data_IF_765891440913
#
_entry.id   IF_765891440913
#
_cell.length_a   1.000
_cell.length_b   1.000
_cell.length_c   1.000
_cell.angle_alpha   90.00
_cell.angle_beta   90.00
_cell.angle_gamma   90.00
#
_symmetry.space_group_name_H-M   'P 1'
#
loop_
_entity.id
_entity.type
_entity.pdbx_description
1 polymer ?
#
# COMPACT_ATOMS: atom_id res chain seq x y z
N UNK A 1 -10.90 19.84 3.53
CA UNK A 1 -11.52 19.86 4.83
C UNK A 1 -12.27 21.19 5.18
N UNK A 2 -11.82 22.26 5.44
CA UNK A 2 -12.22 23.52 5.63
C UNK A 2 -13.43 23.79 4.70
N UNK A 3 -13.23 23.38 3.49
CA UNK A 3 -14.58 23.39 2.93
C UNK A 3 -15.81 22.81 3.24
N UNK A 4 -15.70 21.69 3.45
CA UNK A 4 -16.28 20.98 3.89
C UNK A 4 -17.39 21.24 5.40
N UNK A 5 -16.47 21.28 6.24
CA UNK A 5 -16.86 22.15 7.65
C UNK A 5 -17.81 23.19 7.35
N UNK A 6 -17.11 24.38 6.48
CA UNK A 6 -18.17 25.37 6.32
C UNK A 6 -19.66 25.20 5.54
N UNK A 7 -19.56 23.79 4.64
CA UNK A 7 -20.67 23.48 3.92
C UNK A 7 -21.61 22.65 5.02
N UNK A 8 -20.97 22.55 6.18
CA UNK A 8 -21.90 21.89 7.12
C UNK A 8 -22.16 20.18 6.90
N UNK A 9 -20.57 19.51 6.01
CA UNK A 9 -20.85 18.12 5.57
C UNK A 9 -20.13 17.51 6.59
N UNK A 10 -18.97 18.18 7.16
CA UNK A 10 -18.25 17.33 8.79
C UNK A 10 -18.67 18.42 9.84
N UNK A 11 -17.77 17.72 11.10
CA UNK A 11 -17.77 18.07 11.95
C UNK A 11 -16.60 19.14 12.74
N UNK A 12 -16.55 19.98 12.83
CA UNK A 12 -14.77 20.75 12.93
C UNK A 12 -13.81 20.11 13.86
N UNK A 13 -14.41 19.36 15.11
CA UNK A 13 -13.56 19.14 15.61
C UNK A 13 -12.99 16.79 15.28
N UNK A 14 -14.23 16.56 14.89
CA UNK A 14 -14.20 15.05 13.78
C UNK A 14 -13.62 14.78 12.76
N UNK A 15 -13.58 16.21 11.75
CA UNK A 15 -14.45 15.84 10.72
C UNK A 15 -13.35 15.39 10.04
N UNK A 16 -11.76 15.44 10.55
CA UNK A 16 -10.91 14.42 9.61
C UNK A 16 -11.45 12.81 9.76
N UNK A 17 -11.70 12.58 10.96
CA UNK A 17 -12.17 10.34 11.02
C UNK A 17 -13.66 10.65 10.05
N UNK A 18 -14.70 11.24 9.45
CA UNK A 18 -15.84 10.99 8.68
C UNK A 18 -14.77 11.18 7.10
N UNK A 19 -13.35 12.16 7.09
CA UNK A 19 -12.86 11.42 5.36
C UNK A 19 -12.62 9.87 5.24
N UNK A 20 -13.24 9.64 4.45
CA UNK A 20 -13.01 8.03 4.08
C UNK A 20 -12.05 8.16 2.61
N UNK A 21 -10.62 8.49 2.96
CA UNK A 21 -9.81 8.06 1.94
C UNK A 21 -8.85 6.97 2.06
N UNK A 22 -8.08 6.78 1.16
CA UNK A 22 -6.70 5.66 1.32
C UNK A 22 -5.75 6.17 2.38
N UNK A 23 -5.71 7.26 2.67
CA UNK A 23 -4.67 7.96 3.57
C UNK A 23 -5.49 8.70 4.46
N UNK A 24 -5.76 8.79 6.13
CA UNK A 24 -6.48 9.58 6.47
C UNK A 24 -5.02 10.04 7.91
N UNK A 25 -5.12 11.82 8.23
CA UNK A 25 -4.61 12.16 9.35
C UNK A 25 -5.00 12.05 10.03
N UNK A 26 -4.30 11.55 11.61
CA UNK A 26 -4.36 11.81 12.48
C UNK A 26 -3.63 13.00 13.40
N UNK A 27 -4.32 14.38 13.79
CA UNK A 27 -3.85 15.53 14.17
C UNK A 27 -3.79 15.96 15.03
N UNK A 28 -4.75 14.48 15.97
CA UNK A 28 -4.27 14.58 17.87
C UNK A 28 -3.22 13.93 18.59
N UNK A 29 -2.57 12.50 17.36
CA UNK A 29 -1.37 11.55 17.64
C UNK A 29 -0.44 12.33 16.71
N UNK A 30 -0.80 12.97 16.12
CA UNK A 30 0.91 13.54 14.86
C UNK A 30 0.71 12.10 13.68
N UNK A 31 -0.13 11.32 13.53
CA UNK A 31 0.19 10.12 12.79
C UNK A 31 -0.46 10.35 11.94
N UNK A 32 0.03 9.45 10.53
CA UNK A 32 -1.04 9.23 9.35
C UNK A 32 -1.35 7.88 8.92
N UNK A 33 -2.16 7.31 8.65
CA UNK A 33 -3.22 6.19 8.77
C UNK A 33 -3.09 5.51 7.30
N UNK A 34 -2.69 4.37 6.94
CA UNK A 34 -2.36 4.39 5.72
C UNK A 34 -3.61 2.99 5.74
N UNK A 35 -4.97 3.65 5.04
CA UNK A 35 -6.20 2.57 4.65
C UNK A 35 -6.64 1.44 3.95
N UNK A 36 -6.01 1.61 2.93
CA UNK A 36 -5.95 1.20 1.63
C UNK A 36 -5.23 -0.24 1.47
N UNK A 37 -4.58 -0.90 2.48
CA UNK A 37 -3.62 -2.39 2.56
C UNK A 37 -5.06 -2.95 3.48
N UNK A 38 -4.89 -3.76 2.92
CA UNK A 38 -5.42 -5.27 3.05
C UNK A 38 -5.22 -5.90 3.48
N UNK A 39 -5.70 -6.82 4.97
CA UNK A 39 -5.05 -7.46 6.02
C UNK A 39 -4.76 -8.93 5.18
N UNK A 40 -2.87 -8.75 5.53
CA UNK A 40 -1.80 -9.77 5.05
C UNK A 40 -2.10 -10.99 5.54
N UNK A 41 -2.28 -12.43 5.37
CA UNK A 41 -2.00 -13.73 5.89
C UNK A 41 -0.72 -14.49 6.44
N UNK A 42 0.19 -13.07 5.96
CA UNK A 42 1.65 -13.70 6.68
C UNK A 42 2.85 -11.75 7.51
N UNK A 43 3.23 -12.66 8.40
CA UNK A 43 3.89 -11.46 8.64
C UNK A 43 5.03 -11.06 7.63
N UNK A 44 5.42 -11.92 7.12
CA UNK A 44 6.91 -11.07 5.85
C UNK A 44 6.25 -10.29 5.05
N UNK A 45 4.65 -10.83 4.86
CA UNK A 45 4.30 -9.43 3.49
C UNK A 45 3.96 -8.08 4.53
N UNK A 46 3.28 -8.35 5.81
CA UNK A 46 2.70 -7.00 6.31
C UNK A 46 3.74 -6.25 6.73
N UNK A 47 5.13 -6.36 7.05
CA UNK A 47 6.37 -6.26 7.69
C UNK A 47 7.05 -5.43 6.66
N UNK A 48 6.96 -5.89 5.34
CA UNK A 48 7.21 -5.90 3.29
C UNK A 48 6.64 -4.40 3.58
N UNK A 49 5.20 -4.72 3.50
CA UNK A 49 4.43 -3.07 2.84
C UNK A 49 4.31 -2.43 4.11
N UNK A 50 4.44 -2.46 5.11
CA UNK A 50 4.77 -1.87 6.02
C UNK A 50 6.01 -0.44 6.24
N UNK A 51 7.39 -1.02 5.97
CA UNK A 51 8.39 -0.76 5.52
C UNK A 51 8.28 0.12 4.36
N UNK A 52 7.69 -0.21 3.37
CA UNK A 52 7.53 0.29 2.10
C UNK A 52 7.09 1.67 2.23
N UNK A 53 5.74 1.57 3.03
CA UNK A 53 4.98 2.93 3.73
C UNK A 53 6.14 3.95 4.18
N UNK A 54 6.21 3.39 5.46
CA UNK A 54 7.43 4.12 6.33
C UNK A 54 8.39 4.71 5.41
N UNK A 55 9.35 4.35 4.59
CA UNK A 55 10.59 4.74 3.71
C UNK A 55 9.58 5.55 2.79
N UNK A 56 8.41 5.22 2.06
CA UNK A 56 7.95 6.55 1.61
C UNK A 56 7.45 7.77 2.35
N UNK A 57 7.13 7.78 3.07
CA UNK A 57 6.27 8.37 4.47
C UNK A 57 7.57 9.61 4.61
N UNK A 58 8.81 9.28 4.63
CA UNK A 58 10.17 9.75 4.65
C UNK A 58 10.45 10.47 3.95
N UNK A 59 10.53 9.67 2.93
CA UNK A 59 11.26 10.49 1.25
C UNK A 59 10.06 11.62 1.00
N UNK A 60 8.66 11.48 1.15
CA UNK A 60 7.39 12.90 1.28
C UNK A 60 7.97 13.54 1.92
N UNK A 61 8.60 13.35 3.05
CA UNK A 61 9.26 14.14 3.99
C UNK A 61 9.98 15.12 3.55
N UNK A 62 11.48 14.72 3.34
CA UNK A 62 12.26 15.26 2.73
C UNK A 62 12.46 15.88 1.88
N UNK A 63 11.34 15.11 0.96
CA UNK A 63 11.19 16.35 -0.41
C UNK A 63 10.31 17.09 -0.38
N UNK A 64 9.56 17.20 0.64
CA UNK A 64 8.70 18.34 1.13
C UNK A 64 9.47 19.68 1.54
N UNK A 65 10.86 18.96 2.85
CA UNK A 65 11.30 20.07 3.65
C UNK A 65 12.61 20.81 2.31
N UNK A 66 13.16 19.97 1.52
CA UNK A 66 14.06 20.19 0.66
C UNK A 66 13.07 21.10 -0.82
N UNK A 67 11.88 21.22 -0.61
CA UNK A 67 11.11 21.99 -1.76
C UNK A 67 11.49 21.37 -2.87
N UNK A 68 11.29 19.30 -3.13
CA UNK A 68 11.70 18.63 -4.16
C UNK A 68 10.55 18.74 -4.57
N UNK A 69 8.74 18.19 -3.76
CA UNK A 69 8.03 17.47 -3.75
C UNK A 69 7.26 17.52 -4.73
N UNK A 70 6.71 16.72 -6.07
CA UNK A 70 6.14 17.22 -6.85
C UNK A 70 4.97 17.46 -6.75
N UNK A 71 4.48 18.35 -7.90
CA UNK A 71 3.12 18.05 -8.15
C UNK A 71 2.29 17.10 -8.32
N UNK A 72 1.11 16.72 -7.15
CA UNK A 72 0.41 15.40 -7.72
C UNK A 72 -0.23 15.05 -8.76
N UNK A 73 -0.46 13.78 -9.02
CA UNK A 73 -0.96 13.82 -10.42
C UNK A 73 -2.33 13.66 -10.38
N UNK A 74 -2.92 14.37 -11.71
CA UNK A 74 -4.40 14.03 -11.49
C UNK A 74 -5.35 13.64 -10.68
N UNK A 75 -5.87 13.72 -10.18
CA UNK A 75 -7.42 12.68 -9.09
C UNK A 75 -7.80 11.69 -10.54
N UNK A 76 -7.89 11.62 -11.57
CA UNK A 76 -8.27 10.71 -12.37
C UNK A 76 -7.42 9.77 -13.04
N UNK A 77 -5.93 10.38 -12.95
CA UNK A 77 -4.97 9.42 -13.33
C UNK A 77 -5.04 8.14 -12.06
N UNK A 78 -5.19 8.72 -10.96
CA UNK A 78 -4.88 7.85 -9.84
C UNK A 78 -6.07 7.40 -9.34
N UNK A 79 -7.33 7.37 -9.55
CA UNK A 79 -8.45 6.87 -9.89
C UNK A 79 -8.48 5.74 -10.38
N UNK A 80 -7.73 6.13 -11.58
CA UNK A 80 -7.59 4.89 -13.30
C UNK A 80 -6.99 3.57 -12.48
N UNK A 81 -5.79 3.97 -12.38
CA UNK A 81 -4.58 3.32 -11.74
C UNK A 81 -4.98 2.41 -10.53
N UNK A 82 -6.25 3.13 -9.57
CA UNK A 82 -6.43 1.98 -8.67
C UNK A 82 -7.47 1.22 -8.88
N UNK A 83 -8.39 1.12 -10.23
CA UNK A 83 -9.56 0.72 -10.61
C UNK A 83 -8.64 0.01 -11.35
N UNK A 84 -7.38 -0.34 -12.11
CA UNK A 84 -7.06 -0.82 -13.31
C UNK A 84 -5.79 -2.36 -11.66
N UNK A 85 -5.77 -1.59 -10.95
CA UNK A 85 -5.08 -2.63 -9.55
C UNK A 85 -6.41 -3.62 -9.09
N UNK A 86 -7.63 -2.77 -8.61
CA UNK A 86 -8.57 -3.81 -8.40
C UNK A 86 -8.89 -4.61 -9.03
N UNK A 87 -9.01 -4.39 -10.16
CA UNK A 87 -9.66 -5.19 -11.42
C UNK A 87 -8.86 -6.62 -12.08
N UNK A 88 -7.64 -6.51 -12.35
CA UNK A 88 -6.47 -7.08 -12.64
C UNK A 88 -4.98 -7.35 -11.58
N UNK A 89 -5.21 -6.74 -10.43
CA UNK A 89 -3.84 -7.02 -9.80
C UNK A 89 -2.66 -6.85 -10.30
N UNK A 90 -1.71 -7.35 -10.16
CA UNK A 90 -0.18 -7.41 -10.60
C UNK A 90 0.04 -7.55 -12.13
N UNK A 91 -1.32 -7.85 -12.69
CA UNK A 91 -1.42 -8.00 -13.95
C UNK A 91 -1.67 -6.24 -14.59
N UNK A 92 -1.79 -5.75 -14.11
CA UNK A 92 -2.17 -4.48 -14.50
C UNK A 92 -0.90 -3.34 -15.07
N UNK A 93 -1.67 -2.16 -15.78
CA UNK A 93 -0.33 -1.49 -16.47
C UNK A 93 -0.73 -0.11 -15.70
N UNK A 94 -0.45 0.91 -15.53
CA UNK A 94 -0.19 2.12 -14.60
C UNK A 94 0.05 2.88 -16.28
N UNK A 95 -1.30 3.98 -16.14
CA UNK A 95 -0.86 5.23 -16.75
C UNK A 95 0.15 6.24 -16.23
N UNK A 96 1.68 6.31 -15.93
CA UNK A 96 2.47 6.67 -15.30
C UNK A 96 2.90 8.48 -16.14
N UNK A 97 2.44 8.41 -16.97
CA UNK A 97 2.40 10.24 -17.22
C UNK A 97 0.95 10.50 -18.12
N UNK A 98 0.86 12.06 -17.73
CA UNK A 98 -0.35 12.49 -18.86
C UNK A 98 -0.09 12.35 -20.65
N UNK A 99 1.08 12.25 -21.04
CA UNK A 99 1.20 11.91 -22.50
C UNK A 99 0.29 10.58 -22.67
N UNK A 100 -0.22 9.86 -21.68
CA UNK A 100 -0.27 8.31 -22.14
C UNK A 100 0.27 7.29 -22.03
N UNK A 101 1.92 7.19 -21.47
CA UNK A 101 2.26 6.48 -21.04
C UNK A 101 1.92 5.42 -20.52
N UNK A 102 3.01 4.18 -20.27
CA UNK A 102 2.08 2.93 -19.40
C UNK A 102 3.02 2.47 -18.75
N UNK A 103 3.49 1.43 -17.59
CA UNK A 103 4.25 0.66 -16.97
C UNK A 103 3.61 -0.24 -16.38
N UNK A 104 3.79 -1.86 -16.55
CA UNK A 104 3.74 -2.75 -15.65
C UNK A 104 3.41 -2.62 -14.19
N UNK A 105 2.34 -2.47 -13.41
CA UNK A 105 2.04 -2.45 -12.11
C UNK A 105 3.50 -2.82 -11.02
N UNK A 106 4.18 -4.22 -11.52
CA UNK A 106 5.35 -4.91 -11.36
C UNK A 106 6.63 -4.08 -11.38
N UNK A 107 6.61 -3.42 -12.12
CA UNK A 107 7.68 -2.25 -12.55
C UNK A 107 7.87 -1.44 -12.24
N UNK A 108 6.19 -0.86 -11.81
CA UNK A 108 6.69 0.61 -10.65
C UNK A 108 6.85 0.42 -9.71
N UNK A 109 6.50 -0.85 -9.00
CA UNK A 109 6.97 -1.27 -7.51
C UNK A 109 8.42 -2.04 -7.26
N UNK A 110 8.67 -2.23 -8.42
CA UNK A 110 10.08 -2.30 -8.38
C UNK A 110 10.79 -1.21 -8.29
N UNK A 111 10.94 -0.54 -9.19
CA UNK A 111 11.34 1.21 -9.46
C UNK A 111 11.29 1.88 -8.12
N UNK A 112 9.74 1.75 -7.49
CA UNK A 112 10.14 2.34 -6.21
C UNK A 112 10.67 1.97 -4.82
N UNK A 113 10.77 0.13 -5.12
CA UNK A 113 11.82 -0.21 -3.93
C UNK A 113 12.40 -0.12 -4.25
N UNK A 114 13.64 0.52 -5.68
CA UNK A 114 14.78 0.62 -5.83
C UNK A 114 15.07 2.44 -5.02
N UNK A 115 14.10 2.92 -5.49
CA UNK A 115 14.37 4.82 -4.74
C UNK A 115 14.59 4.49 -3.26
N UNK A 116 13.34 3.43 -2.86
CA UNK A 116 13.58 3.55 -1.26
C UNK A 116 14.88 2.83 -0.45
N UNK A 117 15.76 2.08 -1.11
CA UNK A 117 16.63 1.25 -0.45
C UNK A 117 17.56 2.37 0.39
N UNK A 118 18.03 3.37 0.05
CA UNK A 118 18.97 4.43 0.72
C UNK A 118 18.20 4.89 1.96
N UNK A 119 17.17 4.65 2.05
CA UNK A 119 16.32 5.49 3.46
C UNK A 119 16.17 4.22 4.05
N UNK A 120 15.67 2.77 3.68
CA UNK A 120 15.41 1.55 3.89
C UNK A 120 16.65 1.16 5.03
N UNK A 121 17.87 1.56 4.48
CA UNK A 121 19.32 1.33 4.77
C UNK A 121 19.47 1.87 6.09
N UNK A 122 19.45 3.14 6.06
CA UNK A 122 19.65 4.41 7.40
C UNK A 122 18.93 3.81 8.31
N UNK A 123 17.28 3.62 8.20
CA UNK A 123 16.44 3.04 9.23
C UNK A 123 16.85 1.10 9.29
N UNK A 124 17.75 0.63 9.02
CA UNK A 124 18.50 -0.82 9.42
C UNK A 124 16.94 -1.85 8.76
N UNK A 125 16.05 -1.38 7.56
CA UNK A 125 14.98 -2.16 7.31
C UNK A 125 15.44 -2.92 5.57
N UNK A 126 16.48 -2.42 5.07
CA UNK A 126 16.50 -2.66 3.67
C UNK A 126 16.11 -4.21 3.45
N UNK A 127 16.73 -5.36 4.03
CA UNK A 127 16.08 -6.59 3.55
C UNK A 127 14.48 -6.44 3.99
N UNK A 128 13.84 -5.81 4.68
CA UNK A 128 12.07 -6.02 4.95
C UNK A 128 11.74 -5.44 3.83
N UNK A 129 12.39 -3.81 3.12
CA UNK A 129 11.81 -3.66 2.14
C UNK A 129 12.21 -4.28 0.81
N UNK A 130 13.06 -5.14 0.37
CA UNK A 130 13.41 -6.15 -0.27
C UNK A 130 12.50 -7.17 -0.23
N UNK A 131 11.57 -7.20 0.57
CA UNK A 131 10.50 -8.70 0.33
C UNK A 131 9.72 -8.30 -0.41
N UNK A 132 9.03 -6.75 -0.64
CA UNK A 132 8.17 -6.55 -1.56
C UNK A 132 8.46 -6.79 -2.67
N UNK A 133 9.43 -6.97 -3.26
CA UNK A 133 10.13 -7.74 -4.43
C UNK A 133 10.01 -8.93 -4.59
N UNK A 134 9.92 -10.07 -3.45
CA UNK A 134 9.64 -11.58 -3.71
C UNK A 134 7.82 -11.73 -3.55
N UNK A 135 7.31 -10.39 -3.05
CA UNK A 135 5.89 -10.68 -3.06
C UNK A 135 5.56 -10.79 -4.53
N UNK A 136 6.19 -9.71 -4.96
CA UNK A 136 5.72 -9.83 -6.82
C UNK A 136 5.98 -10.95 -7.73
N UNK A 137 6.78 -11.84 -6.88
CA UNK A 137 6.49 -13.66 -7.69
C UNK A 137 6.33 -14.51 -6.63
N UNK A 138 5.55 -14.74 -5.93
CA UNK A 138 4.35 -15.01 -5.11
C UNK A 138 3.21 -15.25 -5.99
N UNK A 139 2.54 -16.13 -5.93
CA UNK A 139 1.30 -16.38 -6.73
C UNK A 139 0.38 -15.12 -5.69
N UNK A 140 -0.40 -14.11 -6.10
CA UNK A 140 -1.32 -12.99 -5.40
C UNK A 140 -2.42 -13.39 -4.23
N UNK A 141 -2.05 -13.68 -3.33
CA UNK A 141 -2.98 -13.71 -1.72
C UNK A 141 -4.29 -14.01 -2.63
N UNK A 142 -4.84 -13.00 -3.71
CA UNK A 142 -6.52 -12.99 -3.77
C UNK A 142 -6.40 -14.49 -4.47
N UNK A 143 -5.54 -14.59 -5.82
CA UNK A 143 -5.73 -16.15 -6.64
C UNK A 143 -5.63 -16.98 -5.67
N UNK A 144 -4.66 -16.92 -4.83
CA UNK A 144 -3.90 -18.68 -3.84
C UNK A 144 -5.84 -18.72 -2.89
N UNK A 145 -6.30 -17.27 -2.77
CA UNK A 145 -7.46 -17.81 -1.74
C UNK A 145 -9.16 -18.19 -2.95
N UNK A 146 -9.22 -17.93 -4.28
CA UNK A 146 -9.74 -18.00 -4.71
C UNK A 146 -9.73 -19.33 -5.51
N UNK A 147 -8.27 -19.91 -5.16
CA UNK A 147 -8.13 -21.62 -5.73
C UNK A 147 -8.11 -22.15 -4.43
N UNK A 148 -8.03 -22.17 -3.68
CA UNK A 148 -8.73 -22.74 -2.32
C UNK A 148 -10.05 -22.54 -2.41
N UNK A 149 -10.91 -21.69 -2.82
CA UNK A 149 -12.55 -21.50 -2.36
C UNK A 149 -13.21 -22.00 -3.70
N UNK A 150 -12.37 -22.47 -4.66
CA UNK A 150 -12.84 -23.39 -6.05
C UNK A 150 -12.82 -25.06 -5.05
N UNK A 151 -11.96 -25.28 -4.64
CA UNK A 151 -11.61 -26.56 -4.30
C UNK A 151 -12.16 -27.09 -2.95
N UNK A 152 -12.35 -26.02 -1.88
CA UNK A 152 -12.72 -26.30 -0.66
C UNK A 152 -14.02 -25.02 -0.08
N UNK A 153 -14.15 -24.59 0.81
CA UNK A 153 -15.39 -24.28 1.51
C UNK A 153 -14.44 -23.25 2.09
N UNK A 154 -15.53 -21.89 2.60
CA UNK A 154 -14.81 -20.67 2.92
C UNK A 154 -14.28 -21.06 4.39
N UNK A 155 -15.14 -22.25 5.15
CA UNK A 155 -14.35 -22.43 6.39
C UNK A 155 -13.05 -23.10 6.01
N UNK A 156 -12.33 -23.64 5.21
CA UNK A 156 -11.04 -24.24 5.11
C UNK A 156 -10.35 -23.43 4.65
N UNK A 157 -10.88 -22.47 3.83
CA UNK A 157 -10.05 -21.19 3.10
C UNK A 157 -9.44 -20.12 4.37
N UNK A 158 -10.29 -20.09 6.07
CA UNK A 158 -10.06 -19.61 7.14
C UNK A 158 -8.71 -19.97 7.45
N UNK A 159 -8.94 -21.63 7.42
CA UNK A 159 -8.01 -22.08 8.16
C UNK A 159 -6.55 -22.43 7.28
N UNK A 160 -6.59 -22.23 6.26
CA UNK A 160 -5.55 -22.04 5.52
C UNK A 160 -4.30 -20.65 5.54
N UNK A 161 -5.81 -19.53 5.81
CA UNK A 161 -5.21 -18.33 5.91
C UNK A 161 -4.58 -18.51 7.69
N UNK A 162 -5.23 -19.04 8.25
CA UNK A 162 -4.39 -19.08 9.77
C UNK A 162 -3.33 -19.59 9.74
N UNK A 163 -3.27 -21.01 8.75
CA UNK A 163 -1.88 -21.76 8.91
C UNK A 163 -0.74 -20.83 8.34
N UNK A 164 -1.05 -20.44 7.43
CA UNK A 164 0.09 -19.26 6.91
C UNK A 164 0.63 -18.31 7.34
N UNK A 165 -0.42 -17.31 8.39
CA UNK A 165 0.24 -16.93 9.76
C UNK A 165 0.78 -17.15 10.34
N UNK A 166 0.80 -18.71 10.69
CA UNK A 166 2.00 -19.22 12.03
C UNK A 166 2.35 -19.26 11.78
N UNK A 167 2.84 -20.60 9.87
CA UNK A 167 3.72 -20.66 9.74
C UNK A 167 4.97 -19.39 9.37
N UNK A 168 4.59 -18.48 9.07
CA UNK A 168 5.38 -17.00 9.03
C UNK A 168 5.52 -16.14 10.07
N UNK A 169 5.50 -16.95 11.73
CA UNK A 169 5.92 -16.22 12.68
C UNK A 169 6.51 -17.50 13.42
N UNK A 170 7.04 -18.50 12.95
CA UNK A 170 8.03 -19.52 12.57
C UNK A 170 9.24 -19.16 12.03
N UNK A 171 9.17 -18.43 10.66
CA UNK A 171 10.22 -18.28 9.60
C UNK A 171 11.47 -16.61 10.06
N UNK A 172 10.48 -16.54 10.86
CA UNK A 172 11.36 -15.24 11.69
C UNK A 172 12.01 -15.13 12.85
N UNK A 173 12.56 -15.92 12.94
CA UNK A 173 13.36 -16.98 14.72
C UNK A 173 14.81 -17.67 13.99
#
# INVERSE_FOLDING_TARGET
LQTLVKAGVIKPDVGYRQVWKDVRIHPEYGTVETRIADSMPSLIETVAVSTLVQALAIKIGRDWEEGALKEPDPNWLIERNRWAAIKEGLNADFITGIDGSTKPISEVIKDLVTELESIAEELGSLNRLKQVNNILHVIPVVDYMRDIHKQASLVELVKELQKKLLDSLSEDN
#
